data_IF_631601887813
#
_entry.id   IF_631601887813
#
_cell.length_a   1.000
_cell.length_b   1.000
_cell.length_c   1.000
_cell.angle_alpha   90.00
_cell.angle_beta   90.00
_cell.angle_gamma   90.00
#
_symmetry.space_group_name_H-M   'P 1'
#
loop_
_entity.id
_entity.type
_entity.pdbx_description
1 polymer ?
#
# COMPACT_ATOMS: atom_id res chain seq x y z
N UNK A 1 -11.72 7.05 3.61
CA UNK A 1 -11.20 5.71 3.77
C UNK A 1 -11.44 5.13 4.90
N UNK A 2 -10.82 5.46 6.26
CA UNK A 2 -10.48 4.68 7.56
C UNK A 2 -12.10 4.40 7.97
N UNK A 3 -12.79 5.82 8.48
CA UNK A 3 -14.35 5.55 8.15
C UNK A 3 -15.04 4.63 7.83
N UNK A 4 -14.70 4.53 6.34
CA UNK A 4 -15.51 3.42 5.60
C UNK A 4 -14.92 2.06 6.07
N UNK A 5 -13.98 1.85 6.44
CA UNK A 5 -13.41 0.93 7.22
C UNK A 5 -13.99 0.07 8.52
N UNK A 6 -14.49 1.52 9.44
CA UNK A 6 -14.70 1.17 10.62
C UNK A 6 -16.28 0.94 9.74
N UNK A 7 -17.10 1.44 9.30
CA UNK A 7 -18.35 0.71 8.80
C UNK A 7 -18.18 -0.60 8.84
N UNK A 8 -17.56 -1.11 7.98
CA UNK A 8 -17.74 -2.61 7.45
C UNK A 8 -17.01 -3.63 8.50
N UNK A 9 -16.71 -2.89 9.86
CA UNK A 9 -16.31 -3.74 10.79
C UNK A 9 -15.10 -3.94 11.50
N UNK A 10 -14.18 -3.44 10.40
CA UNK A 10 -12.38 -3.34 10.32
C UNK A 10 -12.22 -2.08 11.44
N UNK A 11 -10.93 -2.43 12.36
CA UNK A 11 -10.47 -1.44 12.51
C UNK A 11 -9.38 -0.76 12.04
N UNK A 12 -9.10 0.63 12.58
CA UNK A 12 -8.44 1.56 11.07
C UNK A 12 -7.09 2.06 11.86
N UNK A 13 -6.30 2.08 11.60
CA UNK A 13 -5.09 2.74 11.84
C UNK A 13 -4.38 4.03 10.68
N UNK A 14 -4.65 5.29 11.23
CA UNK A 14 -3.82 5.81 10.09
C UNK A 14 -2.36 6.40 10.08
N UNK A 15 -1.24 6.01 9.26
CA UNK A 15 -0.19 6.80 9.29
C UNK A 15 0.06 7.86 8.68
N UNK A 16 0.30 8.82 9.18
CA UNK A 16 0.80 10.03 8.79
C UNK A 16 2.11 10.26 8.62
N UNK A 17 2.94 9.67 7.31
CA UNK A 17 3.88 9.32 6.99
C UNK A 17 4.66 10.32 6.68
N UNK A 18 6.07 10.69 6.83
CA UNK A 18 6.95 12.04 6.68
C UNK A 18 7.42 11.91 4.96
N UNK A 19 7.00 13.52 5.01
CA UNK A 19 6.67 13.88 3.81
C UNK A 19 8.38 14.45 3.36
N UNK A 20 8.77 15.37 1.98
CA UNK A 20 10.04 16.01 1.82
C UNK A 20 9.81 16.99 2.76
N UNK A 21 10.93 17.50 3.30
CA UNK A 21 12.22 17.20 2.97
C UNK A 21 13.11 15.61 3.58
N UNK A 22 12.23 14.94 4.00
CA UNK A 22 12.53 13.29 4.90
C UNK A 22 12.48 12.69 3.41
N UNK A 23 13.41 11.83 3.15
CA UNK A 23 13.81 11.06 2.15
C UNK A 23 13.61 9.01 3.17
N UNK A 24 13.36 8.72 2.12
CA UNK A 24 13.57 7.16 2.10
C UNK A 24 15.01 6.93 2.94
N UNK A 25 14.83 5.78 3.51
CA UNK A 25 14.15 4.74 3.91
C UNK A 25 13.19 5.27 5.34
N UNK A 26 12.77 6.24 5.52
CA UNK A 26 11.94 7.23 6.97
C UNK A 26 10.50 6.22 6.82
N UNK A 27 10.09 6.61 5.19
CA UNK A 27 8.59 6.26 5.19
C UNK A 27 8.52 4.26 5.45
N UNK A 28 9.82 4.07 4.69
CA UNK A 28 9.00 2.34 5.06
C UNK A 28 9.15 2.20 6.55
N UNK A 29 10.59 2.83 7.63
CA UNK A 29 11.08 2.33 9.36
C UNK A 29 9.41 2.99 9.33
N UNK A 30 8.71 3.68 9.36
CA UNK A 30 7.52 4.44 9.83
C UNK A 30 6.28 3.62 9.62
N UNK A 31 6.42 2.91 8.46
CA UNK A 31 5.18 1.73 8.24
C UNK A 31 5.74 0.49 9.05
N UNK A 32 6.90 0.40 9.11
CA UNK A 32 7.68 -0.94 10.02
C UNK A 32 6.90 -0.72 11.25
N UNK A 33 7.08 0.87 11.52
CA UNK A 33 7.06 1.03 13.36
C UNK A 33 5.68 1.12 13.71
N UNK A 34 4.68 1.25 12.66
CA UNK A 34 3.40 1.08 12.57
C UNK A 34 2.70 0.05 13.08
N UNK A 35 3.38 -1.62 11.86
CA UNK A 35 2.78 -2.38 12.17
C UNK A 35 3.15 -2.96 13.28
N UNK A 36 4.41 -2.71 14.17
CA UNK A 36 4.60 -3.43 15.43
C UNK A 36 3.85 -2.76 16.46
N UNK A 37 3.46 -1.15 16.20
CA UNK A 37 2.77 -0.72 17.22
C UNK A 37 1.02 -1.04 17.06
N UNK A 38 0.54 -1.29 16.25
CA UNK A 38 -0.57 -2.18 16.04
C UNK A 38 -0.59 -3.63 16.75
N UNK A 39 0.43 -4.15 16.46
CA UNK A 39 0.62 -5.84 17.37
C UNK A 39 0.66 -5.93 18.80
N UNK A 40 1.33 -4.56 19.04
CA UNK A 40 1.64 -4.26 20.38
C UNK A 40 0.47 -4.08 21.29
N UNK A 41 -0.33 -3.68 20.66
CA UNK A 41 -2.03 -2.82 21.15
C UNK A 41 -2.80 -3.99 20.59
N UNK A 42 -3.29 -5.08 20.00
CA UNK A 42 -3.73 -5.83 19.34
C UNK A 42 -4.99 -6.30 19.85
N UNK A 43 -4.32 -6.97 21.25
CA UNK A 43 -4.97 -7.31 22.13
C UNK A 43 -5.85 -6.12 22.89
N UNK A 44 -5.66 -4.76 23.32
CA UNK A 44 -6.13 -3.16 24.14
C UNK A 44 -7.17 -3.29 22.76
N UNK A 45 -7.12 -3.33 21.79
CA UNK A 45 -7.72 -2.83 20.42
C UNK A 45 -9.00 -3.93 20.53
N UNK A 46 -8.92 -4.96 20.15
CA UNK A 46 -9.55 -6.04 20.05
C UNK A 46 -9.52 -6.46 18.55
N UNK A 47 -8.17 -6.74 17.67
CA UNK A 47 -7.39 -6.95 17.45
C UNK A 47 -7.13 -8.41 16.71
N UNK A 48 -7.32 -8.92 15.61
CA UNK A 48 -6.33 -10.28 15.29
C UNK A 48 -5.27 -9.84 15.02
N UNK A 49 -4.09 -10.13 15.80
CA UNK A 49 -2.84 -9.64 14.95
C UNK A 49 -2.08 -10.37 13.65
N UNK A 50 -2.74 -11.56 13.35
CA UNK A 50 -2.48 -12.32 12.23
C UNK A 50 -3.22 -12.09 10.91
N UNK A 51 -4.42 -10.88 11.49
CA UNK A 51 -5.25 -10.18 10.17
C UNK A 51 -4.93 -8.94 9.63
N UNK A 52 -3.33 -8.58 10.01
CA UNK A 52 -3.67 -6.72 9.44
C UNK A 52 -2.62 -6.60 8.23
N UNK A 53 -4.02 -6.04 8.11
CA UNK A 53 -3.62 -5.15 6.47
C UNK A 53 -2.94 -4.04 6.25
N UNK A 54 -1.82 -3.86 5.26
CA UNK A 54 -1.05 -2.61 5.37
C UNK A 54 -1.88 -1.96 4.21
N UNK A 55 -2.67 -0.84 4.25
CA UNK A 55 -3.67 -0.22 2.98
C UNK A 55 -2.60 1.21 2.32
N UNK A 56 -2.82 1.49 0.94
CA UNK A 56 -2.25 2.49 0.83
C UNK A 56 -2.55 3.07 -0.52
N UNK A 57 -2.76 4.11 -1.09
CA UNK A 57 -3.51 4.47 -2.44
C UNK A 57 -2.55 5.95 -3.19
N UNK A 58 -2.38 5.98 -4.13
CA UNK A 58 -1.44 6.40 -4.55
C UNK A 58 -0.01 6.67 -4.37
N UNK A 59 0.77 7.44 -4.09
CA UNK A 59 2.12 7.64 -3.22
C UNK A 59 1.91 6.43 -1.55
N UNK A 60 0.80 6.67 -1.50
CA UNK A 60 0.73 5.78 0.27
C UNK A 60 0.64 4.55 -0.20
N UNK A 61 0.09 3.90 -1.62
CA UNK A 61 0.68 2.74 -2.12
C UNK A 61 1.92 2.41 -2.66
N UNK A 62 2.64 3.18 -2.49
CA UNK A 62 4.25 3.11 -2.34
C UNK A 62 4.59 2.98 -1.33
N UNK A 63 4.46 3.38 -0.16
CA UNK A 63 4.42 3.55 1.06
C UNK A 63 4.65 1.48 1.47
N UNK A 64 3.15 1.20 1.59
CA UNK A 64 2.67 0.03 1.75
C UNK A 64 3.26 -0.98 0.78
N UNK A 65 2.97 -1.38 -0.33
CA UNK A 65 4.14 -1.53 -0.92
C UNK A 65 5.06 -1.89 -0.69
N UNK A 66 6.15 -1.01 -0.19
CA UNK A 66 7.66 -1.04 0.15
C UNK A 66 7.71 -1.57 1.53
N UNK A 67 6.97 -1.91 2.08
CA UNK A 67 7.04 -2.84 3.55
C UNK A 67 6.23 -3.92 3.25
N UNK A 68 5.40 -4.38 2.31
CA UNK A 68 4.49 -5.71 1.72
C UNK A 68 5.59 -6.36 1.11
N UNK A 69 6.78 -5.85 0.18
CA UNK A 69 8.23 -6.80 -0.11
C UNK A 69 9.66 -6.61 0.51
N UNK A 70 9.36 -5.84 1.25
CA UNK A 70 10.65 -5.57 1.76
C UNK A 70 10.80 -5.81 3.14
N UNK A 71 9.24 -5.81 3.80
CA UNK A 71 9.26 -6.61 5.38
C UNK A 71 10.63 -7.25 5.83
N UNK A 72 11.25 -8.38 5.22
CA UNK A 72 12.23 -9.13 5.44
C UNK A 72 13.59 -8.38 5.23
N UNK A 73 13.89 -7.10 4.44
CA UNK A 73 14.59 -6.16 3.85
C UNK A 73 15.72 -6.72 5.30
N UNK A 74 17.36 -6.52 4.54
CA UNK A 74 18.46 -5.98 5.64
C UNK A 74 18.70 -4.34 5.93
N UNK A 75 17.10 -3.70 4.86
CA UNK A 75 17.48 -2.34 5.28
C UNK A 75 16.68 -2.04 6.62
N UNK A 76 15.71 -2.66 6.90
CA UNK A 76 15.43 -2.69 8.69
C UNK A 76 15.89 -3.30 9.48
N UNK A 77 17.36 -4.32 9.45
CA UNK A 77 17.92 -4.51 10.44
C UNK A 77 18.44 -3.14 11.92
N UNK A 78 18.71 -2.50 11.49
CA UNK A 78 19.18 -1.70 12.46
C UNK A 78 17.83 -1.23 13.16
N UNK A 79 16.85 -0.88 12.33
CA UNK A 79 15.54 -0.41 13.13
C UNK A 79 14.83 -1.79 13.73
N UNK A 80 15.12 -2.88 13.42
CA UNK A 80 14.44 -3.97 14.46
C UNK A 80 14.95 -4.22 15.78
N UNK A 81 16.44 -4.37 15.16
CA UNK A 81 17.43 -4.41 16.51
C UNK A 81 17.73 -3.70 17.72
N UNK A 82 17.74 -2.45 17.08
CA UNK A 82 18.31 -1.44 17.80
C UNK A 82 17.09 -0.47 18.49
N UNK A 83 15.91 -0.39 17.69
CA UNK A 83 14.86 0.91 18.01
C UNK A 83 13.64 0.26 18.22
N UNK A 84 13.43 -1.20 17.88
CA UNK A 84 12.09 -1.58 17.83
C UNK A 84 12.02 -2.75 18.58
N UNK A 85 13.19 -3.95 18.92
CA UNK A 85 13.59 -4.93 19.59
C UNK A 85 12.46 -6.14 19.24
N UNK A 86 12.43 -6.23 18.25
CA UNK A 86 11.37 -7.15 17.20
C UNK A 86 12.02 -8.33 16.22
N UNK A 87 11.79 -9.05 15.71
CA UNK A 87 12.09 -9.72 14.33
C UNK A 87 11.55 -8.96 13.38
N UNK A 88 11.68 -9.22 12.37
CA UNK A 88 11.34 -9.33 10.58
C UNK A 88 10.17 -9.60 10.35
N UNK A 89 9.69 -10.66 10.86
CA UNK A 89 8.08 -11.44 11.37
C UNK A 89 6.93 -10.61 11.96
N UNK A 90 7.59 -9.73 12.86
CA UNK A 90 6.86 -9.05 13.57
C UNK A 90 6.07 -7.61 12.91
N UNK A 91 7.04 -7.03 11.75
CA UNK A 91 6.46 -5.98 11.34
C UNK A 91 6.15 -6.58 9.87
N UNK A 92 5.88 -7.84 9.23
CA UNK A 92 5.41 -8.30 8.51
C UNK A 92 3.46 -8.05 8.47
N UNK A 93 2.80 -7.28 6.96
CA UNK A 93 1.91 -6.96 6.25
C UNK A 93 1.18 -8.50 6.29
N UNK A 94 -0.01 -9.06 7.20
CA UNK A 94 -0.82 -10.36 6.73
C UNK A 94 -1.57 -10.00 5.84
N UNK A 95 -1.40 -8.56 4.79
CA UNK A 95 -1.89 -8.57 3.29
C UNK A 95 -1.82 -7.52 2.86
N UNK A 96 -1.94 -6.81 1.81
CA UNK A 96 -2.01 -5.52 1.01
C UNK A 96 -3.14 -4.95 0.34
N UNK A 97 -3.93 -3.96 1.16
CA UNK A 97 -4.64 -3.14 -0.10
C UNK A 97 -3.89 -2.23 -0.74
N UNK A 98 -4.12 -2.05 -1.92
CA UNK A 98 -3.15 -1.12 -2.81
C UNK A 98 -4.18 -0.46 -3.77
N UNK A 99 -4.64 0.77 -3.63
CA UNK A 99 -5.45 1.74 -4.35
C UNK A 99 -4.91 2.75 -5.46
N UNK A 100 -4.93 2.52 -6.67
CA UNK A 100 -3.91 3.41 -8.10
C UNK A 100 -2.47 3.07 -7.62
N UNK A 101 -1.75 2.59 -6.80
CA UNK A 101 -0.56 2.56 -6.09
C UNK A 101 0.76 3.10 -7.07
N UNK A 102 1.63 4.02 -6.68
CA UNK A 102 2.91 4.30 -7.33
C UNK A 102 3.32 3.04 -6.95
N UNK A 103 3.97 2.01 -8.11
CA UNK A 103 4.53 0.91 -8.20
C UNK A 103 6.11 0.63 -8.65
N UNK A 104 6.17 1.20 -10.20
CA UNK A 104 7.63 1.25 -10.83
C UNK A 104 7.95 2.41 -10.85
N UNK A 105 9.57 2.89 -10.97
CA UNK A 105 10.56 3.15 -11.37
C UNK A 105 10.88 3.23 -12.24
N UNK A 106 10.38 2.56 -13.76
CA UNK A 106 10.71 2.18 -15.20
C UNK A 106 9.78 3.78 -15.82
N UNK A 107 9.96 3.43 -16.69
CA UNK A 107 8.88 4.29 -18.02
C UNK A 107 7.79 4.51 -17.52
N UNK A 108 6.92 3.62 -17.07
CA UNK A 108 5.48 4.26 -16.13
C UNK A 108 5.61 5.05 -15.06
N UNK A 109 7.03 5.64 -14.35
CA UNK A 109 6.89 5.99 -13.42
C UNK A 109 6.34 7.16 -12.71
N UNK A 110 5.56 7.63 -12.22
CA UNK A 110 4.98 8.62 -11.01
C UNK A 110 6.45 9.54 -10.75
N UNK A 111 7.01 10.18 -11.46
CA UNK A 111 8.67 10.20 -11.11
C UNK A 111 8.60 11.25 -10.45
N UNK A 112 7.41 12.43 -9.96
CA UNK A 112 7.72 12.98 -9.03
C UNK A 112 7.34 12.41 -7.57
N UNK A 113 6.52 11.59 -7.66
CA UNK A 113 6.81 10.85 -5.92
C UNK A 113 8.23 9.82 -5.83
N UNK A 114 8.96 10.12 -7.04
CA UNK A 114 10.32 9.43 -6.74
C UNK A 114 11.38 10.50 -6.44
N UNK A 115 11.14 11.60 -7.24
CA UNK A 115 11.69 12.88 -6.80
C UNK A 115 11.84 13.58 -5.20
N UNK A 116 10.32 13.44 -4.78
CA UNK A 116 9.97 13.91 -3.51
C UNK A 116 10.42 12.73 -2.65
N UNK A 117 10.64 11.68 -3.29
CA UNK A 117 10.38 10.69 -1.99
C UNK A 117 12.08 10.33 -1.53
N UNK A 118 13.06 10.50 -2.66
CA UNK A 118 14.51 10.52 -2.74
C UNK A 118 15.32 11.98 -2.37
N UNK A 119 14.71 12.48 -3.09
CA UNK A 119 15.50 13.65 -2.78
C UNK A 119 16.97 13.67 -3.67
N UNK A 120 18.16 14.22 -2.94
CA UNK A 120 19.54 13.96 -3.73
C UNK A 120 19.98 12.67 -3.69
N UNK A 121 19.38 11.85 -3.17
CA UNK A 121 19.71 10.23 -3.09
C UNK A 121 18.49 9.25 -4.24
N UNK A 122 18.32 10.26 -5.26
CA UNK A 122 17.63 9.19 -6.28
C UNK A 122 18.27 8.60 -7.38
N UNK A 123 19.57 8.65 -7.64
CA UNK A 123 20.36 7.65 -8.31
C UNK A 123 20.69 6.90 -7.45
N UNK A 124 20.91 6.98 -5.77
CA UNK A 124 21.50 5.65 -5.15
C UNK A 124 20.29 4.87 -4.97
N UNK A 125 19.22 4.90 -4.87
CA UNK A 125 17.71 4.29 -4.62
C UNK A 125 16.90 3.96 -5.57
N UNK A 126 16.82 5.00 -6.51
CA UNK A 126 15.48 4.48 -7.63
C UNK A 126 15.40 3.07 -8.19
N UNK A 127 16.17 2.08 -8.35
CA UNK A 127 16.42 1.21 -8.75
C UNK A 127 15.47 -0.17 -7.26
N UNK A 128 16.22 0.70 -6.18
CA UNK A 128 15.94 -0.14 -5.13
C UNK A 128 14.24 -0.03 -4.33
N UNK A 129 13.46 0.98 -4.88
CA UNK A 129 12.20 1.27 -4.56
C UNK A 129 11.31 0.95 -5.58
N UNK A 130 11.69 0.19 -6.18
CA UNK A 130 10.74 -0.42 -7.42
C UNK A 130 10.15 -1.55 -7.09
N UNK A 131 8.52 -1.35 -6.83
CA UNK A 131 7.79 -2.53 -5.95
C UNK A 131 7.80 -3.99 -6.40
N UNK A 132 7.59 -3.79 -7.53
CA UNK A 132 7.34 -5.10 -8.22
C UNK A 132 8.97 -5.88 -9.04
N UNK A 133 9.97 -5.21 -8.41
CA UNK A 133 11.12 -5.95 -8.71
C UNK A 133 11.46 -6.49 -7.24
N UNK A 134 10.83 -6.22 -6.63
CA UNK A 134 11.09 -6.66 -4.90
C UNK A 134 10.35 -7.90 -4.64
N UNK A 135 8.86 -8.12 -5.37
CA UNK A 135 8.08 -8.89 -5.53
C UNK A 135 8.58 -10.56 -5.23
N UNK A 136 8.72 -11.17 -4.15
CA UNK A 136 9.33 -12.41 -4.09
C UNK A 136 8.36 -13.49 -3.21
N UNK A 137 8.43 -14.80 -2.92
CA UNK A 137 7.77 -16.10 -2.02
C UNK A 137 7.00 -15.48 -1.19
N UNK A 138 7.83 -14.59 -0.21
CA UNK A 138 7.54 -14.37 1.37
C UNK A 138 6.84 -12.81 1.36
N UNK A 139 6.42 -12.22 -0.35
CA UNK A 139 5.61 -11.03 -0.01
C UNK A 139 3.85 -11.36 -0.12
N UNK A 140 3.46 -10.75 0.68
CA UNK A 140 2.04 -10.88 1.75
C UNK A 140 0.75 -10.99 0.23
N UNK A 141 -0.23 -11.92 0.75
CA UNK A 141 -1.21 -11.40 -0.52
C UNK A 141 -1.60 -10.17 -0.91
N UNK A 142 -2.38 -9.52 -2.10
CA UNK A 142 -2.76 -8.40 -2.21
C UNK A 142 -4.17 -7.97 -2.99
N UNK A 143 -4.81 -7.06 -1.97
CA UNK A 143 -5.80 -6.54 -3.28
C UNK A 143 -5.79 -5.54 -3.72
N UNK A 144 -5.84 -5.52 -5.46
CA UNK A 144 -5.31 -3.98 -6.06
C UNK A 144 -6.72 -3.37 -6.97
N UNK A 145 -6.62 -2.68 -6.66
CA UNK A 145 -7.58 -1.59 -7.72
C UNK A 145 -6.83 -0.68 -8.22
N UNK A 146 -7.40 -0.21 -9.60
CA UNK A 146 -7.20 0.92 -10.82
C UNK A 146 -7.88 1.41 -11.28
N UNK A 147 -7.74 2.68 -12.28
CA UNK A 147 -8.67 2.95 -13.77
C UNK A 147 -8.03 2.95 -14.28
N UNK A 148 -8.51 3.00 -15.61
CA UNK A 148 -8.00 2.89 -17.30
C UNK A 148 -7.86 4.12 -17.42
N UNK A 149 -8.15 5.57 -16.88
CA UNK A 149 -8.26 7.11 -16.97
C UNK A 149 -7.00 7.45 -16.78
N UNK A 150 -6.88 6.43 -15.22
CA UNK A 150 -5.63 7.48 -14.56
C UNK A 150 -4.10 8.23 -15.83
N UNK A 151 -4.66 9.11 -15.39
CA UNK A 151 -3.31 9.84 -16.16
C UNK A 151 -2.05 10.48 -15.31
N UNK A 152 -2.20 10.23 -14.06
CA UNK A 152 -1.02 10.94 -12.96
C UNK A 152 -0.32 9.49 -12.53
N UNK A 153 -1.06 8.22 -12.08
CA UNK A 153 -0.16 6.93 -11.94
C UNK A 153 -0.94 6.12 -13.10
N UNK A 154 0.06 5.79 -14.46
CA UNK A 154 -0.39 5.00 -15.35
C UNK A 154 -0.83 3.37 -14.87
N UNK A 155 -1.71 2.93 -15.31
CA UNK A 155 -1.92 1.51 -14.94
C UNK A 155 -1.31 0.43 -14.73
N UNK A 156 -0.72 0.95 -15.74
CA UNK A 156 1.10 -0.22 -16.22
C UNK A 156 1.59 -0.53 -14.61
N UNK A 157 1.67 0.31 -14.00
CA UNK A 157 2.20 0.36 -12.24
C UNK A 157 1.25 -0.76 -12.18
N UNK A 158 -0.04 -0.88 -11.79
CA UNK A 158 -0.49 -2.04 -11.13
C UNK A 158 -0.21 -3.25 -12.11
N UNK A 159 -0.55 -3.27 -13.42
CA UNK A 159 -0.44 -4.20 -14.06
C UNK A 159 1.12 -5.02 -13.51
N UNK A 160 2.35 -4.36 -13.81
CA UNK A 160 3.93 -4.72 -13.31
C UNK A 160 4.04 -5.15 -11.85
N UNK A 161 2.89 -4.58 -11.36
CA UNK A 161 2.67 -5.31 -9.67
C UNK A 161 1.57 -6.92 -9.97
N UNK A 162 0.53 -6.73 -10.65
CA UNK A 162 0.30 -8.01 -10.56
C UNK A 162 1.05 -9.29 -11.60
N UNK A 163 1.61 -8.82 -12.47
CA UNK A 163 2.29 -9.70 -13.11
C UNK A 163 3.67 -10.55 -12.24
N UNK A 164 4.25 -9.83 -11.04
CA UNK A 164 5.16 -9.79 -10.53
C UNK A 164 4.63 -10.65 -9.32
N UNK A 165 3.59 -10.66 -8.45
CA UNK A 165 2.48 -11.38 -7.77
C UNK A 165 2.45 -12.77 -8.54
N UNK A 166 1.79 -13.07 -9.25
CA UNK A 166 1.76 -13.89 -10.45
C UNK A 166 3.14 -14.76 -10.74
N UNK A 167 4.27 -14.24 -11.07
CA UNK A 167 5.42 -15.01 -11.32
C UNK A 167 5.65 -15.74 -9.95
N UNK A 168 5.20 -15.23 -8.84
CA UNK A 168 5.60 -15.91 -7.13
C UNK A 168 5.02 -16.62 -6.73
N UNK A 169 3.28 -16.71 -7.54
CA UNK A 169 2.47 -17.71 -7.21
C UNK A 169 1.79 -16.84 -5.65
N UNK A 170 1.68 -15.39 -5.61
CA UNK A 170 1.22 -14.79 -4.55
C UNK A 170 -0.24 -14.73 -4.99
N UNK A 171 -1.26 -15.19 -3.78
CA UNK A 171 -2.33 -14.55 -4.16
C UNK A 171 -2.48 -13.00 -4.29
N UNK A 172 -3.50 -12.95 -5.50
CA UNK A 172 -4.32 -11.48 -5.67
C UNK A 172 -5.80 -11.25 -5.74
N UNK A 173 -6.46 -10.43 -5.56
CA UNK A 173 -7.68 -9.93 -6.47
C UNK A 173 -7.26 -8.58 -7.45
N UNK A 174 -7.59 -8.61 -8.38
CA UNK A 174 -7.49 -7.11 -9.55
C UNK A 174 -8.47 -6.98 -9.55
N UNK A 175 -9.06 -5.34 -9.58
CA UNK A 175 -10.27 -4.84 -10.03
C UNK A 175 -9.91 -3.70 -11.24
N UNK A 176 -10.03 -3.35 -12.38
CA UNK A 176 -9.72 -2.26 -13.38
C UNK A 176 -11.48 -1.74 -13.27
N UNK A 177 -11.44 -0.58 -13.35
CA UNK A 177 -12.65 0.26 -14.01
C UNK A 177 -11.92 1.14 -14.97
N UNK A 178 -13.30 0.99 -15.59
CA UNK A 178 -12.78 1.77 -17.19
C UNK A 178 -12.41 3.21 -16.91
N UNK A 179 -13.39 3.70 -16.30
CA UNK A 179 -13.49 5.19 -15.75
C UNK A 179 -12.85 5.60 -14.65
N UNK A 180 -12.18 7.06 -14.64
CA UNK A 180 -11.44 7.58 -13.81
C UNK A 180 -10.95 8.10 -13.24
N UNK A 181 -10.19 9.19 -13.10
CA UNK A 181 -9.39 9.97 -12.75
C UNK A 181 -8.62 9.36 -11.51
N UNK A 182 -7.34 10.52 -10.96
CA UNK A 182 -6.09 9.62 -10.29
C UNK A 182 -7.25 10.15 -9.07
N UNK A 183 -7.10 9.43 -8.04
CA UNK A 183 -7.19 9.94 -6.63
C UNK A 183 -8.80 9.82 -6.28
N UNK A 184 -9.60 9.11 -6.89
CA UNK A 184 -10.74 8.69 -6.33
C UNK A 184 -11.56 8.37 -4.47
N UNK A 185 -10.25 8.08 -4.03
CA UNK A 185 -10.83 7.58 -2.69
C UNK A 185 -11.52 6.14 -2.61
N UNK A 186 -12.89 6.32 -2.49
CA UNK A 186 -14.44 5.88 -2.26
C UNK A 186 -14.64 6.03 -3.42
N UNK A 187 -14.45 6.78 -4.49
CA UNK A 187 -15.47 7.21 -5.59
C UNK A 187 -16.52 7.63 -5.19
N UNK A 188 -16.89 8.38 -3.78
CA UNK A 188 -18.25 8.14 -3.71
C UNK A 188 -18.20 10.00 -3.30
N UNK A 189 -19.45 10.44 -2.82
CA UNK A 189 -19.48 12.00 -2.39
C UNK A 189 -18.40 12.36 -1.05
N UNK A 190 -18.15 11.42 -0.20
CA UNK A 190 -17.58 11.48 0.66
C UNK A 190 -16.35 11.80 0.63
N UNK A 191 -15.46 11.18 -0.39
CA UNK A 191 -14.39 11.43 -1.43
C UNK A 191 -14.07 12.51 -2.65
N UNK A 192 -15.24 12.98 -2.62
CA UNK A 192 -15.36 13.97 -4.11
C UNK A 192 -14.79 15.24 -3.94
N UNK A 193 -14.42 16.27 -4.33
CA UNK A 193 -14.33 17.33 -4.86
C UNK A 193 -15.19 18.62 -4.68
N UNK A 194 -14.85 19.34 -4.28
CA UNK A 194 -16.26 20.50 -3.93
C UNK A 194 -16.98 20.50 -5.22
N UNK A 195 -16.27 19.90 -6.73
CA UNK A 195 -17.23 20.28 -8.39
C UNK A 195 -17.58 18.83 -8.26
N UNK A 196 -17.48 18.14 -7.18
CA UNK A 196 -17.78 16.52 -8.06
C UNK A 196 -16.51 15.85 -8.40
N UNK A 197 -15.83 16.47 -8.77
CA UNK A 197 -14.35 15.68 -9.34
C UNK A 197 -14.41 14.57 -8.07
N UNK A 198 -13.82 13.30 -9.27
CA UNK A 198 -13.94 12.12 -8.11
C UNK A 198 -14.45 11.08 -7.73
N UNK A 199 -16.10 11.94 -7.80
CA UNK A 199 -17.59 11.03 -8.19
C UNK A 199 -17.43 9.60 -9.36
N UNK A 200 -17.48 8.59 -9.19
CA UNK A 200 -17.20 7.93 -10.09
C UNK A 200 -17.88 6.56 -9.21
N UNK A 201 -18.85 6.40 -8.87
CA UNK A 201 -19.72 5.44 -7.82
C UNK A 201 -19.56 3.98 -8.44
N UNK A 202 -19.28 3.76 -9.30
CA UNK A 202 -18.95 2.55 -9.92
C UNK A 202 -17.94 2.01 -9.22
N UNK A 203 -16.70 2.81 -9.37
CA UNK A 203 -15.61 2.46 -8.45
C UNK A 203 -15.55 2.10 -6.99
N UNK A 204 -16.85 2.74 -6.37
CA UNK A 204 -16.81 2.38 -4.98
C UNK A 204 -17.49 0.88 -4.35
N UNK A 205 -17.40 -0.24 -5.58
CA UNK A 205 -17.70 -1.65 -5.41
C UNK A 205 -16.38 -1.90 -4.84
N UNK A 206 -15.25 -1.45 -5.08
CA UNK A 206 -13.94 -2.17 -4.63
C UNK A 206 -13.73 -2.25 -3.41
N UNK A 207 -14.69 -1.39 -2.20
CA UNK A 207 -14.87 -1.65 -1.00
C UNK A 207 -15.86 -3.21 -0.71
N UNK A 208 -16.69 -3.43 -1.32
CA UNK A 208 -16.96 -4.23 -0.63
C UNK A 208 -16.91 -5.92 -1.53
N UNK A 209 -15.97 -5.57 -2.53
CA UNK A 209 -15.19 -6.61 -3.17
C UNK A 209 -13.60 -7.18 -2.25
N UNK A 210 -13.41 -5.59 -1.61
CA UNK A 210 -12.32 -6.11 -0.55
C UNK A 210 -13.06 -6.86 0.60
N UNK A 211 -13.65 -6.23 1.03
CA UNK A 211 -14.98 -7.28 1.85
C UNK A 211 -14.65 -8.83 1.83
N UNK A 212 -15.28 -9.07 0.46
CA UNK A 212 -15.08 -10.30 0.15
C UNK A 212 -13.55 -11.36 -0.15
N UNK A 213 -12.63 -10.40 0.04
CA UNK A 213 -11.54 -10.69 -0.69
C UNK A 213 -10.81 -11.19 0.58
N UNK A 214 -11.19 -10.75 1.72
CA UNK A 214 -10.52 -10.66 3.53
C UNK A 214 -11.57 -11.88 3.86
N UNK A 215 -12.86 -12.15 3.50
CA UNK A 215 -13.71 -13.41 4.14
C UNK A 215 -12.78 -14.35 3.60
N UNK A 216 -12.30 -14.87 2.23
CA UNK A 216 -12.10 -15.49 1.26
C UNK A 216 -10.41 -16.02 2.23
N UNK A 217 -9.52 -14.77 2.05
CA UNK A 217 -8.15 -15.47 2.46
C UNK A 217 -7.90 -15.00 3.88
N UNK A 218 -8.89 -14.84 4.93
CA UNK A 218 -8.97 -14.63 6.05
C UNK A 218 -10.06 -15.39 7.27
N UNK A 219 -10.50 -16.12 7.07
CA UNK A 219 -11.79 -16.31 7.28
C UNK A 219 -11.92 -18.19 7.37
#
# INVERSE_FOLDING_TARGET
IAIKMLDMGYNAVVLRYSLAPVTYPAQLFEAAYTMKYVRDNAAEWDVDPDKIIIAGFSAGGHVAGLLGTGWNSKRLDYLLENVLHCSHEYVKPDGMLLGYPVITSGIDAHRASFERSLGEKYDEFIDEVSIEKRVDKDTPPAFIWHTCEDKTVPLENSLLMVEALRKQEIPFDYHVYAKGTHGLGLGTRETATKNMGHYEPQVSSWTECFKQWMGVMYE
#
